data_IF_889014457163
#
_entry.id   IF_889014457163
#
_cell.length_a   1.000
_cell.length_b   1.000
_cell.length_c   1.000
_cell.angle_alpha   90.00
_cell.angle_beta   90.00
_cell.angle_gamma   90.00
#
_symmetry.space_group_name_H-M   'P 1'
#
loop_
_entity.id
_entity.type
_entity.pdbx_description
1 polymer ?
#
# COMPACT_ATOMS: atom_id res chain seq x y z
N UNK A 1 -5.76 4.57 -16.34
CA UNK A 1 -5.90 3.66 -15.50
C UNK A 1 -4.69 3.57 -14.69
N UNK A 2 -5.13 4.00 -13.16
CA UNK A 2 -3.96 3.52 -12.25
C UNK A 2 -3.23 2.88 -12.12
N UNK A 3 -1.70 2.94 -11.81
CA UNK A 3 -0.87 1.30 -11.68
C UNK A 3 -1.34 1.24 -10.26
N UNK A 4 -1.32 -0.12 -10.03
CA UNK A 4 -0.82 -1.17 -8.85
C UNK A 4 -0.24 -0.06 -7.63
N UNK A 5 0.81 0.75 -7.83
CA UNK A 5 1.52 1.42 -7.24
C UNK A 5 0.86 2.61 -6.69
N UNK A 6 -0.08 3.16 -7.60
CA UNK A 6 -0.38 4.76 -7.49
C UNK A 6 -1.39 4.15 -6.76
N UNK A 7 -2.41 3.34 -7.02
CA UNK A 7 -3.42 2.58 -5.72
C UNK A 7 -3.05 1.86 -4.50
N UNK A 8 -2.00 1.56 -4.29
CA UNK A 8 -1.26 1.31 -3.05
C UNK A 8 -1.15 2.89 -2.40
N UNK A 9 -0.80 4.03 -2.70
CA UNK A 9 -0.53 5.59 -2.39
C UNK A 9 -1.33 5.67 -1.75
N UNK A 10 -2.72 5.70 -2.68
CA UNK A 10 -4.11 6.20 -2.49
C UNK A 10 -4.50 5.52 -1.35
N UNK A 11 -4.82 4.36 -1.37
CA UNK A 11 -5.35 3.63 -0.12
C UNK A 11 -4.72 3.71 1.42
N UNK A 12 -3.26 3.96 1.13
CA UNK A 12 -2.25 4.79 2.31
C UNK A 12 -2.91 5.59 2.92
N UNK A 13 -2.94 7.10 1.83
CA UNK A 13 -3.00 7.73 2.11
C UNK A 13 -4.83 8.32 2.74
N UNK A 14 -5.50 7.48 2.58
CA UNK A 14 -7.03 7.35 2.89
C UNK A 14 -7.11 6.56 4.40
N UNK A 15 -6.31 6.24 5.05
CA UNK A 15 -6.09 5.61 6.07
C UNK A 15 -6.45 6.24 7.48
N UNK A 16 -7.11 6.15 8.25
CA UNK A 16 -7.06 7.08 9.74
C UNK A 16 -6.09 6.50 10.32
N UNK A 17 -5.24 8.40 11.08
CA UNK A 17 -3.93 8.38 11.60
C UNK A 17 -3.30 6.83 12.11
N UNK A 18 -3.28 6.29 12.86
CA UNK A 18 -2.69 5.19 14.14
C UNK A 18 -2.92 3.95 13.41
N UNK A 19 -3.86 3.80 12.14
CA UNK A 19 -3.97 2.75 11.88
C UNK A 19 -2.88 1.61 11.20
N UNK A 20 -2.72 0.92 11.98
CA UNK A 20 -1.32 -0.29 11.71
C UNK A 20 -2.03 -1.00 10.04
N UNK A 21 -1.07 -0.94 9.44
CA UNK A 21 -0.61 -1.41 8.14
C UNK A 21 0.29 -2.42 7.95
N UNK A 22 0.29 -3.67 7.27
CA UNK A 22 1.77 -4.45 6.65
C UNK A 22 1.53 -4.67 5.15
N UNK A 23 2.72 -5.14 4.66
CA UNK A 23 3.35 -5.81 3.45
C UNK A 23 1.68 -6.36 3.24
N UNK A 24 1.68 -7.78 3.91
CA UNK A 24 0.96 -8.52 3.55
C UNK A 24 -0.16 -8.09 3.76
N UNK A 25 -0.80 -7.60 4.24
CA UNK A 25 -2.42 -7.32 4.73
C UNK A 25 -2.80 -6.36 3.35
N UNK A 26 -1.53 -5.60 3.32
CA UNK A 26 -1.93 -4.77 1.92
C UNK A 26 -1.81 -5.44 -0.04
N UNK A 27 -1.01 -6.44 -0.01
CA UNK A 27 -0.88 -7.36 -1.03
C UNK A 27 -1.82 -8.43 -0.81
N UNK A 28 -2.88 -8.60 0.01
CA UNK A 28 -3.98 -9.52 -0.05
C UNK A 28 -5.32 -8.59 -0.37
N UNK A 29 -5.22 -7.44 0.23
CA UNK A 29 -6.35 -6.49 -0.07
C UNK A 29 -6.67 -5.83 -1.61
N UNK A 30 -5.29 -5.77 -1.81
CA UNK A 30 -5.15 -5.25 -3.29
C UNK A 30 -4.99 -6.10 -4.12
N UNK A 31 -4.69 -7.20 -4.05
CA UNK A 31 -4.42 -8.64 -4.97
C UNK A 31 -3.08 -7.66 -5.78
N UNK A 32 -2.16 -7.84 -5.41
CA UNK A 32 -0.84 -7.62 -5.63
C UNK A 32 0.20 -7.96 -4.93
N UNK A 33 1.30 -8.45 -5.58
CA UNK A 33 2.86 -9.14 -5.35
C UNK A 33 3.14 -8.29 -3.56
N UNK A 34 3.60 -8.93 -2.50
CA UNK A 34 4.54 -8.27 -1.75
C UNK A 34 5.71 -7.37 -1.97
N UNK A 35 6.23 -7.79 -3.01
CA UNK A 35 7.11 -6.68 -3.57
C UNK A 35 6.57 -5.73 -4.01
N UNK A 36 5.73 -5.43 -4.38
CA UNK A 36 4.80 -3.94 -4.96
C UNK A 36 4.03 -3.32 -3.67
N UNK A 37 3.34 -4.24 -2.58
CA UNK A 37 2.79 -3.52 -1.81
C UNK A 37 4.45 -2.98 -0.99
N UNK A 38 5.43 -3.38 -0.98
CA UNK A 38 6.81 -3.03 -0.20
C UNK A 38 7.11 -1.83 -0.32
N UNK A 39 7.02 -1.73 -1.63
CA UNK A 39 7.92 -0.49 -2.71
C UNK A 39 7.30 0.19 -2.54
N UNK A 40 5.53 0.78 -2.39
CA UNK A 40 4.34 1.50 -2.24
C UNK A 40 4.81 1.86 -0.23
N UNK A 41 5.03 1.36 0.04
CA UNK A 41 4.66 1.20 2.05
C UNK A 41 5.95 2.52 2.24
N UNK A 42 7.20 1.59 1.61
CA UNK A 42 8.34 2.43 1.69
C UNK A 42 8.36 3.58 1.26
N UNK A 43 8.20 3.97 0.24
CA UNK A 43 7.62 5.35 -0.71
C UNK A 43 7.18 6.56 0.52
N UNK A 44 5.92 5.82 0.75
CA UNK A 44 5.09 6.28 1.72
C UNK A 44 5.38 6.70 2.79
N UNK A 45 6.64 6.02 3.21
CA UNK A 45 6.95 6.37 4.72
C UNK A 45 7.92 7.09 4.65
N UNK A 46 8.74 7.79 3.33
CA UNK A 46 9.71 9.22 3.38
C UNK A 46 9.36 9.99 3.23
#
# INVERSE_FOLDING_TARGET
>A
MATKHEQILDYIANLAVGKKISVRSIAKHLKVSEGTAYRAIKEAEN
#
